data_IF_117221629385
#
_entry.id   IF_117221629385
#
_cell.length_a   1.000
_cell.length_b   1.000
_cell.length_c   1.000
_cell.angle_alpha   90.00
_cell.angle_beta   90.00
_cell.angle_gamma   90.00
#
_symmetry.space_group_name_H-M   'P 1'
#
loop_
_entity.id
_entity.type
_entity.pdbx_description
1 polymer ?
#
# COMPACT_ATOMS: atom_id res chain seq x y z
N UNK A 1 -7.44 -29.90 5.57
CA UNK A 1 -6.50 -29.76 4.03
C UNK A 1 -5.24 -30.73 4.46
N UNK A 2 -4.88 -31.18 3.49
CA UNK A 2 -3.45 -32.06 3.15
C UNK A 2 -2.31 -31.32 3.87
N UNK A 3 -1.63 -32.12 4.98
CA UNK A 3 -0.59 -31.98 5.46
C UNK A 3 0.29 -31.29 4.88
N UNK A 4 0.83 -32.12 3.27
CA UNK A 4 1.89 -31.92 2.54
C UNK A 4 1.60 -30.40 1.70
N UNK A 5 0.38 -30.04 1.48
CA UNK A 5 0.20 -28.76 0.89
C UNK A 5 0.60 -27.40 1.94
N UNK A 6 0.53 -27.91 3.22
CA UNK A 6 0.62 -26.66 3.86
C UNK A 6 2.42 -26.27 4.01
N UNK A 7 3.14 -27.54 4.01
CA UNK A 7 4.27 -27.30 3.94
C UNK A 7 5.04 -26.91 2.63
N UNK A 8 4.49 -27.20 1.29
CA UNK A 8 4.95 -26.69 0.45
C UNK A 8 4.62 -25.39 0.48
N UNK A 9 3.57 -24.45 1.10
CA UNK A 9 3.22 -23.41 0.80
C UNK A 9 4.24 -22.69 1.98
N UNK A 10 4.34 -23.01 3.16
CA UNK A 10 5.31 -22.99 4.01
C UNK A 10 7.13 -22.59 3.24
N UNK A 11 7.63 -23.60 2.41
CA UNK A 11 8.70 -23.56 2.04
C UNK A 11 8.88 -22.49 0.58
N UNK A 12 7.50 -22.49 0.32
CA UNK A 12 7.73 -21.09 -0.88
C UNK A 12 7.50 -19.88 -0.43
N UNK A 13 7.03 -19.80 0.55
CA UNK A 13 6.93 -18.60 0.72
C UNK A 13 8.31 -18.02 1.95
N UNK A 14 8.77 -19.16 2.54
CA UNK A 14 10.28 -18.90 3.92
C UNK A 14 11.09 -18.43 2.62
N UNK A 15 11.54 -19.01 1.39
CA UNK A 15 11.96 -18.59 0.42
C UNK A 15 12.43 -17.01 -0.04
N UNK A 16 11.14 -16.59 -0.37
CA UNK A 16 10.66 -14.96 -0.56
C UNK A 16 11.20 -14.15 0.66
N UNK A 17 10.55 -15.00 1.84
CA UNK A 17 11.00 -14.22 2.81
C UNK A 17 12.58 -14.11 3.17
N UNK A 18 12.77 -15.08 3.20
CA UNK A 18 14.66 -14.79 3.53
C UNK A 18 14.86 -14.19 2.26
N UNK A 19 15.09 -13.84 0.89
CA UNK A 19 15.33 -12.94 0.30
C UNK A 19 14.96 -11.66 0.74
N UNK A 20 13.82 -11.57 1.10
CA UNK A 20 13.50 -9.98 1.59
C UNK A 20 13.81 -9.36 2.60
N UNK A 21 14.42 -10.37 4.12
CA UNK A 21 15.07 -10.09 5.45
C UNK A 21 16.72 -9.79 4.76
N UNK A 22 16.85 -10.51 3.34
CA UNK A 22 18.01 -10.15 3.17
C UNK A 22 18.84 -8.60 2.55
N UNK A 23 17.68 -8.60 1.55
CA UNK A 23 17.60 -7.06 1.18
C UNK A 23 17.61 -6.26 1.77
N UNK A 24 16.59 -6.40 3.11
CA UNK A 24 16.40 -5.33 4.00
C UNK A 24 17.70 -5.13 4.89
N UNK A 25 18.43 -6.24 5.39
CA UNK A 25 19.41 -5.95 6.38
C UNK A 25 20.73 -5.64 6.07
N UNK A 26 20.89 -5.82 4.24
CA UNK A 26 21.71 -5.25 3.67
C UNK A 26 22.03 -3.77 3.57
N UNK A 27 20.11 -3.71 3.32
CA UNK A 27 20.04 -1.55 3.19
C UNK A 27 20.12 -1.38 4.34
N UNK A 28 20.00 -1.89 5.87
CA UNK A 28 20.01 -1.46 7.12
C UNK A 28 21.35 -1.19 7.44
N UNK A 29 22.15 -2.34 6.93
CA UNK A 29 23.78 -2.66 7.56
C UNK A 29 24.65 -1.29 6.77
N UNK A 30 24.00 -1.00 5.48
CA UNK A 30 24.94 -0.21 4.69
C UNK A 30 25.21 0.87 5.25
N UNK A 31 26.64 1.09 5.49
CA UNK A 31 27.00 2.34 6.77
C UNK A 31 26.46 3.84 5.98
N UNK A 32 26.14 3.76 4.85
CA UNK A 32 26.07 5.32 4.22
C UNK A 32 24.60 6.19 4.94
N UNK A 33 24.33 7.26 4.55
CA UNK A 33 23.54 7.59 5.06
C UNK A 33 22.03 7.53 3.88
N UNK A 34 21.27 7.02 4.76
CA UNK A 34 19.73 7.10 3.76
C UNK A 34 19.17 8.58 3.59
N UNK A 35 18.36 8.72 2.59
CA UNK A 35 17.26 9.43 2.09
C UNK A 35 16.35 8.63 1.89
N UNK A 36 15.52 9.12 2.71
CA UNK A 36 14.00 8.62 2.34
C UNK A 36 12.95 9.87 1.63
N UNK A 37 12.29 9.92 0.62
CA UNK A 37 12.22 11.11 -0.26
C UNK A 37 10.64 10.57 -0.42
N UNK A 38 9.25 11.42 -0.05
CA UNK A 38 8.23 10.93 0.05
C UNK A 38 7.16 11.35 -1.78
N UNK A 39 7.18 10.18 -2.84
CA UNK A 39 6.52 10.25 -3.82
C UNK A 39 5.62 9.94 -4.86
N UNK A 40 4.29 10.29 -3.36
CA UNK A 40 3.04 9.83 -3.47
C UNK A 40 2.48 11.57 -4.13
N UNK A 41 1.41 11.31 -4.77
CA UNK A 41 0.94 12.57 -5.55
C UNK A 41 1.09 14.05 -4.74
N UNK A 42 0.89 13.79 -3.92
CA UNK A 42 0.66 15.51 -3.03
C UNK A 42 2.17 15.67 -3.16
N UNK A 43 3.43 14.50 -2.94
CA UNK A 43 4.77 15.23 -2.97
C UNK A 43 5.50 15.34 -4.30
N UNK A 44 5.01 14.68 -5.60
CA UNK A 44 5.19 14.76 -6.44
C UNK A 44 4.50 16.48 -7.15
N UNK A 45 3.35 16.61 -6.59
CA UNK A 45 2.76 18.20 -7.00
C UNK A 45 3.34 19.26 -6.18
N UNK A 46 4.04 19.04 -5.33
CA UNK A 46 5.07 20.06 -4.49
C UNK A 46 6.12 20.21 -4.49
N UNK A 47 6.54 19.53 -5.86
CA UNK A 47 8.21 19.49 -6.18
C UNK A 47 8.64 18.31 -5.77
N UNK A 48 8.80 17.36 -4.94
CA UNK A 48 9.31 16.18 -4.21
C UNK A 48 10.50 15.35 -5.98
N UNK A 49 9.85 15.63 -6.99
CA UNK A 49 10.90 14.76 -7.99
C UNK A 49 11.92 15.37 -8.55
N UNK A 50 11.63 16.98 -8.42
CA UNK A 50 12.78 18.25 -8.17
C UNK A 50 13.50 18.17 -7.24
N UNK A 51 13.07 17.83 -5.99
CA UNK A 51 13.92 17.44 -4.53
C UNK A 51 14.74 16.43 -4.98
N UNK A 52 14.22 14.99 -5.39
CA UNK A 52 14.79 14.07 -5.80
C UNK A 52 16.39 14.35 -6.71
N UNK A 53 16.09 14.54 -7.80
CA UNK A 53 17.11 15.26 -8.80
C UNK A 53 17.75 16.31 -8.03
N UNK A 54 17.24 16.83 -7.41
CA UNK A 54 18.85 17.87 -6.84
C UNK A 54 19.32 17.07 -5.66
N UNK A 55 19.15 16.44 -4.83
CA UNK A 55 19.60 15.37 -3.61
C UNK A 55 20.68 14.54 -4.93
N UNK A 56 20.02 14.02 -5.79
CA UNK A 56 21.16 13.13 -7.26
C UNK A 56 22.35 14.18 -7.35
N UNK A 57 22.15 15.20 -8.15
CA UNK A 57 23.18 16.31 -8.70
C UNK A 57 24.08 16.92 -7.51
N UNK A 58 23.46 16.72 -6.31
CA UNK A 58 24.73 17.37 -5.14
C UNK A 58 25.15 16.30 -4.35
N UNK A 59 24.69 14.85 -4.59
CA UNK A 59 25.43 13.56 -4.21
C UNK A 59 27.09 13.62 -5.40
N UNK A 60 26.51 13.49 -6.05
CA UNK A 60 27.69 13.80 -7.39
C UNK A 60 28.80 15.09 -7.40
N UNK A 61 28.28 16.25 -6.99
CA UNK A 61 28.56 17.33 -6.84
C UNK A 61 29.38 17.48 -5.50
N UNK A 62 29.34 17.13 -4.29
CA UNK A 62 29.07 16.88 -3.49
C UNK A 62 30.83 15.64 -3.02
N UNK A 63 30.67 14.80 -3.66
CA UNK A 63 30.87 13.27 -3.96
C UNK A 63 31.07 12.82 -2.37
N UNK A 64 29.47 12.56 -1.72
CA UNK A 64 29.03 12.17 -0.78
C UNK A 64 28.28 10.91 -1.55
N UNK A 65 28.48 9.78 -0.78
CA UNK A 65 27.91 8.54 -0.94
C UNK A 65 26.63 8.51 -0.07
N UNK A 66 25.49 8.24 -0.55
CA UNK A 66 24.41 7.98 0.21
C UNK A 66 23.51 7.45 -0.51
N UNK A 67 22.49 6.62 0.10
CA UNK A 67 21.08 5.67 -0.59
C UNK A 67 20.04 6.62 -1.03
N UNK A 68 19.48 6.76 -2.10
CA UNK A 68 17.95 7.86 -2.19
C UNK A 68 17.18 6.34 -2.15
N UNK A 69 16.07 6.72 -1.59
CA UNK A 69 14.78 5.87 -1.25
C UNK A 69 13.72 6.61 -1.24
N UNK A 70 12.55 5.89 -2.46
CA UNK A 70 11.44 6.20 -1.92
C UNK A 70 10.26 5.89 -1.33
N UNK A 71 9.75 6.62 -0.91
CA UNK A 71 8.44 6.18 -0.03
C UNK A 71 7.18 6.45 -0.22
N UNK A 72 6.30 6.16 0.24
CA UNK A 72 4.98 6.62 -0.11
C UNK A 72 4.32 7.96 0.76
N UNK A 73 3.02 8.28 0.89
CA UNK A 73 3.27 9.58 1.77
C UNK A 73 2.36 9.07 2.99
N UNK A 74 3.16 10.13 4.07
CA UNK A 74 3.04 9.97 5.28
C UNK A 74 1.81 10.37 6.26
N UNK A 75 0.67 11.26 5.23
CA UNK A 75 -0.13 11.75 5.64
C UNK A 75 0.43 13.03 5.91
N UNK A 76 1.02 14.12 6.00
CA UNK A 76 1.32 15.05 6.03
C UNK A 76 1.58 15.67 4.77
N UNK A 77 0.92 16.08 4.62
CA UNK A 77 0.53 16.99 2.72
C UNK A 77 1.13 18.34 2.87
N UNK A 78 0.91 18.98 4.02
CA UNK A 78 1.07 20.13 4.19
C UNK A 78 2.45 20.90 4.26
N UNK A 79 3.22 19.37 4.80
CA UNK A 79 4.37 19.72 4.65
C UNK A 79 5.14 19.00 3.88
N UNK A 80 4.90 18.69 2.16
CA UNK A 80 5.55 18.31 1.38
C UNK A 80 6.09 19.61 0.41
N UNK A 81 7.27 18.76 -0.07
CA UNK A 81 8.42 17.61 -0.04
C UNK A 81 8.80 17.08 1.22
N UNK A 82 8.05 16.27 1.72
CA UNK A 82 8.99 15.86 3.07
C UNK A 82 10.20 14.61 2.95
N UNK A 83 11.27 15.24 3.37
CA UNK A 83 12.53 14.36 3.31
C UNK A 83 13.02 13.30 4.71
N UNK A 84 13.45 12.03 5.14
CA UNK A 84 14.03 11.98 6.04
C UNK A 84 15.12 11.58 5.45
N UNK A 85 16.31 11.87 6.38
CA UNK A 85 17.59 11.43 6.28
C UNK A 85 17.63 10.95 7.80
N UNK A 86 18.63 9.83 7.29
CA UNK A 86 18.50 8.32 8.26
C UNK A 86 20.33 8.33 8.19
N UNK A 87 21.20 8.94 9.27
CA UNK A 87 22.65 9.46 8.98
C UNK A 87 23.18 8.72 10.44
N UNK A 88 23.86 7.52 9.58
CA UNK A 88 24.10 6.39 11.06
C UNK A 88 25.31 7.28 12.20
N UNK A 89 26.40 8.12 11.75
CA UNK A 89 27.23 8.80 12.45
C UNK A 89 26.63 10.34 12.65
N UNK A 90 25.45 10.68 12.35
CA UNK A 90 25.44 11.87 13.10
C UNK A 90 25.06 12.28 14.49
N UNK A 91 24.98 10.68 15.45
CA UNK A 91 24.50 10.98 16.30
C UNK A 91 22.67 11.30 16.80
N UNK A 92 22.09 11.51 15.68
CA UNK A 92 20.40 11.56 15.88
C UNK A 92 19.88 10.43 15.08
N UNK A 93 18.73 10.56 15.60
CA UNK A 93 17.53 8.98 15.10
C UNK A 93 17.46 9.83 14.07
N UNK A 94 16.92 8.88 12.74
CA UNK A 94 15.98 9.78 11.53
C UNK A 94 15.49 10.96 11.39
N UNK A 95 15.88 11.88 11.26
CA UNK A 95 15.10 13.78 11.06
C UNK A 95 14.77 13.82 9.69
N UNK A 96 13.52 14.22 10.42
CA UNK A 96 12.29 14.64 9.14
C UNK A 96 12.55 16.28 8.89
N UNK A 97 12.52 16.40 7.69
CA UNK A 97 12.71 17.85 7.14
C UNK A 97 11.30 17.68 5.99
N UNK A 98 10.97 19.41 6.22
CA UNK A 98 9.38 19.46 5.33
C UNK A 98 10.03 20.74 4.49
N UNK A 99 9.27 20.77 3.76
CA UNK A 99 8.88 21.68 2.25
C UNK A 99 10.68 21.89 1.42
N UNK A 100 11.17 20.51 1.68
CA UNK A 100 12.50 20.60 0.82
C UNK A 100 12.37 20.67 -0.37
N UNK A 101 12.71 21.82 -1.10
CA UNK A 101 13.16 21.99 -2.56
C UNK A 101 14.40 22.15 -2.81
N UNK A 102 14.89 22.12 -4.41
CA UNK A 102 16.18 22.05 -4.57
C UNK A 102 16.94 22.31 -3.60
N UNK A 103 16.71 23.69 -3.54
CA UNK A 103 18.08 24.17 -2.50
C UNK A 103 18.32 23.78 -1.59
N UNK A 104 17.34 23.33 -0.34
CA UNK A 104 17.37 23.05 0.92
C UNK A 104 17.94 21.32 0.87
N UNK A 105 17.78 20.58 -0.42
CA UNK A 105 18.26 19.39 -0.66
C UNK A 105 19.50 19.28 -0.89
N UNK A 106 20.35 20.82 -1.89
CA UNK A 106 21.68 20.77 -2.09
C UNK A 106 21.91 21.24 -0.76
N UNK A 107 21.68 22.17 0.13
CA UNK A 107 22.39 22.73 1.34
C UNK A 107 22.27 21.19 2.30
N UNK A 108 21.27 20.36 2.51
CA UNK A 108 21.10 19.40 3.08
C UNK A 108 22.39 18.32 2.55
N UNK A 109 22.60 18.06 2.09
CA UNK A 109 23.21 17.15 1.14
C UNK A 109 25.16 17.97 1.38
N UNK A 110 25.30 18.78 1.50
CA UNK A 110 26.37 19.97 1.76
C UNK A 110 26.78 19.80 3.16
N UNK A 111 25.87 20.48 3.81
CA UNK A 111 26.06 20.80 5.68
C UNK A 111 25.88 19.69 6.33
N UNK A 112 24.59 18.74 6.16
CA UNK A 112 24.36 17.92 7.06
C UNK A 112 25.13 16.37 6.31
N UNK A 113 24.90 15.86 5.38
CA UNK A 113 25.72 14.50 5.00
C UNK A 113 26.80 14.76 5.42
N UNK A 114 27.87 16.11 4.81
CA UNK A 114 28.93 15.72 4.70
C UNK A 114 29.65 16.66 5.59
N UNK A 115 29.29 17.76 6.11
CA UNK A 115 29.70 18.57 7.11
C UNK A 115 29.09 17.91 8.59
N UNK A 116 28.01 17.53 8.61
CA UNK A 116 27.50 16.71 10.18
C UNK A 116 26.69 17.95 10.47
N UNK A 117 25.92 18.96 10.28
CA UNK A 117 25.39 20.12 10.37
C UNK A 117 23.87 20.04 10.57
N UNK A 118 23.10 19.31 10.98
CA UNK A 118 21.83 18.87 11.01
C UNK A 118 20.96 20.10 10.48
N UNK A 119 20.94 21.27 10.45
CA UNK A 119 20.29 22.57 9.93
C UNK A 119 19.00 22.61 10.22
N UNK A 120 19.05 22.24 11.97
CA UNK A 120 17.59 22.69 13.21
C UNK A 120 16.67 23.33 12.58
N UNK A 121 17.15 24.20 11.93
CA UNK A 121 16.14 25.67 11.08
C UNK A 121 15.03 24.65 10.40
N UNK A 122 15.36 24.03 9.82
CA UNK A 122 14.40 23.76 8.61
C UNK A 122 14.20 22.03 9.40
N UNK A 123 14.55 21.45 10.58
CA UNK A 123 14.12 20.09 11.05
C UNK A 123 12.41 20.59 10.92
N UNK A 124 11.49 19.12 10.88
CA UNK A 124 10.11 19.17 11.42
C UNK A 124 10.12 18.32 12.75
N UNK A 125 11.00 17.39 12.65
CA UNK A 125 11.02 16.25 13.81
C UNK A 125 11.86 15.48 14.01
N UNK A 126 11.65 14.54 14.86
CA UNK A 126 12.68 13.45 14.39
C UNK A 126 11.79 11.92 14.79
N UNK A 127 12.45 10.75 14.38
CA UNK A 127 11.48 9.39 14.15
C UNK A 127 11.44 9.10 15.58
N UNK A 128 12.66 9.38 16.30
CA UNK A 128 11.98 8.94 17.76
C UNK A 128 12.59 10.44 18.76
N UNK A 129 12.07 10.35 19.72
CA UNK A 129 12.17 11.63 20.59
C UNK A 129 14.43 11.21 21.15
N UNK A 130 14.03 12.44 21.35
CA UNK A 130 15.82 12.63 21.99
C UNK A 130 15.78 14.38 22.78
N UNK A 131 16.98 14.55 22.93
CA UNK A 131 17.08 16.09 24.18
C UNK A 131 16.99 17.05 23.38
N UNK A 132 17.25 17.22 22.22
CA UNK A 132 17.05 18.55 20.83
C UNK A 132 15.80 18.12 19.51
N UNK A 133 15.47 17.42 19.04
CA UNK A 133 14.73 17.10 18.46
C UNK A 133 13.46 16.50 19.07
N UNK A 134 12.02 17.24 19.06
CA UNK A 134 11.01 16.60 18.99
C UNK A 134 10.72 15.27 18.38
N UNK A 135 10.07 14.20 18.68
CA UNK A 135 9.58 13.06 17.74
C UNK A 135 8.16 13.95 17.18
N UNK A 136 8.05 13.17 16.00
CA UNK A 136 7.03 13.87 14.88
C UNK A 136 5.70 13.04 15.59
N UNK A 137 5.66 11.86 16.34
CA UNK A 137 5.17 11.30 16.84
C UNK A 137 4.26 12.02 17.96
N UNK A 138 4.37 12.89 18.92
CA UNK A 138 3.95 13.59 19.35
C UNK A 138 3.38 14.96 18.96
N UNK A 139 3.59 14.85 18.20
CA UNK A 139 2.66 16.22 17.52
C UNK A 139 1.13 16.59 17.38
N UNK A 140 0.44 17.13 17.45
CA UNK A 140 -1.02 16.95 17.94
C UNK A 140 -1.98 16.27 16.91
N UNK A 141 -1.21 15.89 15.52
CA UNK A 141 -2.25 15.17 14.70
C UNK A 141 -1.85 13.63 14.92
N UNK A 142 -0.49 13.72 14.99
CA UNK A 142 -0.08 11.94 14.95
C UNK A 142 -0.43 11.64 16.21
N UNK A 143 -0.22 11.87 17.20
CA UNK A 143 -0.70 11.46 18.84
C UNK A 143 -2.24 11.28 19.14
N UNK A 144 -3.20 11.46 18.21
CA UNK A 144 -4.47 11.36 18.07
C UNK A 144 -5.07 10.21 17.12
N UNK A 145 -3.83 10.05 16.10
CA UNK A 145 -3.84 9.24 15.53
C UNK A 145 -4.06 7.22 15.73
N UNK A 146 -4.79 6.49 15.58
CA UNK A 146 -5.13 5.11 15.31
C UNK A 146 -3.94 4.38 13.92
N UNK A 147 -3.14 4.50 13.69
CA UNK A 147 -2.24 4.02 12.35
C UNK A 147 -2.71 2.72 12.26
N UNK A 148 -3.72 2.25 11.42
CA UNK A 148 -3.66 0.34 11.36
C UNK A 148 -3.71 -0.11 9.81
N UNK A 149 -4.14 1.19 9.17
CA UNK A 149 -3.91 0.78 7.56
C UNK A 149 -3.16 1.77 7.40
N UNK A 150 -2.50 2.23 7.61
CA UNK A 150 -1.73 3.54 7.24
C UNK A 150 -0.25 3.28 7.76
N UNK A 151 0.15 2.18 8.75
CA UNK A 151 1.16 1.88 9.62
C UNK A 151 2.34 1.75 9.02
N UNK A 152 2.51 1.26 7.34
CA UNK A 152 3.76 1.33 6.75
C UNK A 152 3.94 2.41 5.97
N UNK A 153 2.55 3.45 5.55
CA UNK A 153 2.96 3.93 4.65
C UNK A 153 3.92 5.07 4.62
N UNK A 154 4.47 6.17 4.10
CA UNK A 154 5.50 6.83 4.42
C UNK A 154 7.51 5.75 5.00
N UNK A 155 7.18 4.60 4.91
CA UNK A 155 8.09 3.57 5.55
C UNK A 155 8.91 2.61 4.74
N UNK A 156 8.13 2.34 3.85
CA UNK A 156 8.20 1.06 2.43
C UNK A 156 8.06 1.98 1.25
N UNK A 157 9.00 1.35 0.11
CA UNK A 157 8.81 1.87 -0.85
C UNK A 157 7.66 0.93 -1.82
N UNK A 158 6.58 1.57 -2.44
CA UNK A 158 5.28 1.04 -2.54
C UNK A 158 5.88 0.31 -4.00
N UNK A 159 6.88 0.62 -4.27
CA UNK A 159 7.40 -0.05 -5.72
C UNK A 159 8.27 -0.87 -5.79
N UNK A 160 8.61 -1.68 -4.39
CA UNK A 160 9.27 -2.66 -4.08
C UNK A 160 8.38 -3.70 -3.05
N UNK A 161 8.24 -5.04 -3.90
CA UNK A 161 7.51 -5.86 -2.80
C UNK A 161 8.26 -6.76 -2.01
N UNK A 162 9.29 -6.04 -2.32
CA UNK A 162 10.58 -6.79 -0.42
C UNK A 162 10.30 -6.58 0.21
N UNK A 163 10.77 -5.00 0.11
CA UNK A 163 9.81 -4.11 1.39
C UNK A 163 9.08 -4.46 2.12
N UNK A 164 7.68 -4.68 1.59
CA UNK A 164 6.37 -5.00 1.89
C UNK A 164 6.54 -6.70 2.66
N UNK A 165 7.37 -7.40 2.13
CA UNK A 165 7.58 -8.46 2.26
C UNK A 165 8.00 -9.28 4.05
N UNK A 166 9.12 -8.04 3.69
CA UNK A 166 10.39 -7.90 5.01
C UNK A 166 9.58 -7.35 6.08
N UNK A 167 8.40 -6.51 6.20
CA UNK A 167 7.81 -5.71 7.30
C UNK A 167 6.45 -6.81 7.10
N UNK A 168 6.63 -8.07 7.17
CA UNK A 168 5.40 -9.20 7.02
C UNK A 168 4.74 -9.49 6.22
N UNK A 169 4.63 -8.49 5.03
CA UNK A 169 3.40 -8.64 4.06
C UNK A 169 3.38 -10.04 4.00
N UNK A 170 2.59 -10.03 2.90
CA UNK A 170 1.56 -11.78 2.87
C UNK A 170 1.66 -13.10 3.28
N UNK A 171 2.50 -12.66 4.91
CA UNK A 171 1.92 -13.86 5.75
C UNK A 171 0.54 -13.91 6.55
N UNK A 172 -0.37 -13.03 6.17
CA UNK A 172 -1.67 -13.26 6.00
C UNK A 172 -2.71 -13.96 5.51
N UNK A 173 -1.68 -13.70 3.76
CA UNK A 173 -2.35 -14.58 2.99
C UNK A 173 -1.93 -16.21 3.16
N UNK A 174 -0.72 -16.80 3.26
CA UNK A 174 -0.05 -17.92 3.77
C UNK A 174 -0.83 -18.51 4.79
N UNK A 175 -1.26 -17.52 5.94
CA UNK A 175 -2.07 -18.29 7.18
C UNK A 175 -3.37 -18.69 6.58
N UNK A 176 -4.33 -17.75 5.86
CA UNK A 176 -5.56 -18.04 5.45
C UNK A 176 -5.33 -18.80 4.29
N UNK A 177 -4.17 -19.84 3.46
CA UNK A 177 -4.42 -20.35 2.46
C UNK A 177 -3.79 -22.03 2.93
N UNK A 178 -3.52 -21.90 4.46
CA UNK A 178 -3.73 -23.23 5.00
C UNK A 178 -5.07 -23.63 6.24
N UNK A 179 -5.86 -22.47 5.80
CA UNK A 179 -7.45 -22.43 6.32
C UNK A 179 -8.79 -22.92 5.19
N UNK A 180 -9.69 -23.63 6.12
CA UNK A 180 -10.77 -23.27 5.22
C UNK A 180 -11.29 -22.19 5.21
N UNK A 181 -11.91 -22.02 3.66
CA UNK A 181 -12.85 -20.68 3.62
C UNK A 181 -13.76 -20.49 4.36
N UNK A 182 -14.67 -21.30 5.12
CA UNK A 182 -15.43 -20.99 5.94
C UNK A 182 -14.86 -20.58 6.97
N UNK A 183 -13.68 -21.29 7.33
CA UNK A 183 -12.88 -19.90 8.92
C UNK A 183 -12.60 -19.08 8.82
N UNK A 184 -11.98 -18.34 7.46
CA UNK A 184 -11.59 -17.09 7.22
C UNK A 184 -12.90 -16.29 7.44
N UNK A 185 -14.18 -16.44 7.10
CA UNK A 185 -15.39 -15.83 7.02
C UNK A 185 -15.39 -15.90 8.39
N UNK A 186 -15.89 -17.03 8.95
CA UNK A 186 -16.16 -16.94 10.37
C UNK A 186 -14.77 -16.01 11.20
N UNK A 187 -13.71 -15.81 10.78
CA UNK A 187 -12.42 -15.01 11.29
C UNK A 187 -13.08 -13.22 11.37
N UNK A 188 -13.13 -12.80 9.58
CA UNK A 188 -14.09 -11.82 9.63
C UNK A 188 -15.31 -11.36 9.93
N UNK A 189 -16.12 -12.07 10.38
CA UNK A 189 -17.56 -11.99 11.04
C UNK A 189 -17.04 -11.57 12.54
N UNK A 190 -16.27 -12.69 13.24
CA UNK A 190 -15.95 -12.52 14.72
C UNK A 190 -15.19 -11.34 15.13
N UNK A 191 -14.44 -10.14 13.74
CA UNK A 191 -13.58 -9.22 14.22
C UNK A 191 -14.87 -8.16 14.62
N UNK A 192 -15.59 -8.12 13.38
CA UNK A 192 -16.53 -7.26 13.56
C UNK A 192 -16.21 -5.81 12.69
N UNK A 193 -15.59 -6.20 11.39
CA UNK A 193 -15.19 -5.62 10.44
C UNK A 193 -15.93 -5.13 9.72
N UNK A 194 -16.68 -3.76 9.45
CA UNK A 194 -17.46 -3.03 8.71
C UNK A 194 -16.93 -2.63 7.53
N UNK A 195 -17.36 -1.93 6.33
CA UNK A 195 -17.24 -1.52 5.49
C UNK A 195 -16.75 -0.39 5.55
N UNK A 196 -16.32 1.02 4.94
CA UNK A 196 -15.45 1.74 4.69
C UNK A 196 -16.06 2.91 3.76
N UNK A 197 -16.53 2.50 2.88
CA UNK A 197 -17.33 3.18 1.84
C UNK A 197 -18.93 3.91 2.07
N UNK A 198 -19.22 4.17 3.26
CA UNK A 198 -19.95 5.14 4.08
C UNK A 198 -21.47 4.20 4.64
N UNK A 199 -21.99 2.81 4.28
CA UNK A 199 -22.88 2.32 4.47
C UNK A 199 -22.54 1.61 5.47
N UNK A 200 -21.10 1.09 5.93
CA UNK A 200 -20.94 0.39 7.21
C UNK A 200 -21.60 -0.83 7.10
N UNK A 201 -21.58 -1.48 6.44
CA UNK A 201 -22.21 -3.18 6.21
C UNK A 201 -21.13 -4.01 6.87
N UNK A 202 -21.55 -4.78 7.71
CA UNK A 202 -20.85 -6.32 8.18
C UNK A 202 -19.86 -6.93 6.73
N UNK A 203 -18.85 -6.82 6.97
CA UNK A 203 -17.62 -7.29 5.77
C UNK A 203 -17.90 -8.87 6.10
N UNK A 204 -17.31 -9.73 7.18
CA UNK A 204 -17.71 -10.74 7.34
C UNK A 204 -19.39 -11.47 6.57
N UNK A 205 -20.37 -10.95 6.97
CA UNK A 205 -21.66 -10.72 6.06
C UNK A 205 -21.86 -11.72 4.94
N UNK A 206 -20.61 -10.03 4.22
CA UNK A 206 -21.07 -9.89 2.92
C UNK A 206 -20.51 -10.95 2.23
N UNK A 207 -19.05 -11.35 2.72
CA UNK A 207 -18.21 -12.25 2.53
C UNK A 207 -19.05 -14.01 2.53
N UNK A 208 -20.02 -14.07 3.96
CA UNK A 208 -20.18 -15.45 3.93
C UNK A 208 -21.53 -15.14 2.89
N UNK A 209 -22.35 -14.44 2.47
CA UNK A 209 -23.49 -14.37 1.34
C UNK A 209 -22.68 -14.98 -0.20
N UNK A 210 -21.17 -14.19 -0.21
CA UNK A 210 -20.77 -14.41 -1.39
C UNK A 210 -20.58 -15.83 -1.44
N UNK A 211 -20.09 -16.10 -0.73
CA UNK A 211 -19.52 -17.45 -0.54
C UNK A 211 -20.37 -19.06 -0.35
N UNK A 212 -22.08 -18.45 0.40
CA UNK A 212 -22.95 -19.36 0.13
C UNK A 212 -23.75 -19.60 -1.22
N UNK A 213 -23.15 -18.79 -2.29
CA UNK A 213 -23.61 -18.21 -3.31
C UNK A 213 -23.42 -19.62 -4.12
N UNK A 214 -23.18 -21.04 -3.73
CA UNK A 214 -22.69 -22.18 -4.90
C UNK A 214 -21.80 -21.87 -6.29
N UNK A 215 -21.66 -22.66 -7.21
CA UNK A 215 -20.66 -22.91 -8.32
C UNK A 215 -20.49 -21.96 -9.16
N UNK A 216 -21.40 -20.39 -9.25
CA UNK A 216 -21.39 -19.69 -10.21
C UNK A 216 -19.89 -19.05 -9.96
N UNK A 217 -19.14 -18.22 -11.06
CA UNK A 217 -18.35 -17.66 -11.03
C UNK A 217 -18.90 -16.28 -10.68
N UNK A 218 -17.06 -16.13 -9.52
CA UNK A 218 -17.24 -14.94 -8.32
C UNK A 218 -16.10 -14.02 -9.02
N UNK A 219 -16.57 -12.98 -8.26
CA UNK A 219 -15.32 -11.66 -8.90
C UNK A 219 -15.10 -10.81 -7.35
N UNK A 220 -14.29 -10.55 -7.01
CA UNK A 220 -13.80 -9.97 -6.00
C UNK A 220 -13.24 -8.31 -6.62
N UNK A 221 -14.17 -7.18 -6.41
CA UNK A 221 -13.92 -6.21 -6.97
C UNK A 221 -13.48 -5.32 -5.51
N UNK A 222 -12.29 -4.57 -5.70
CA UNK A 222 -11.67 -3.72 -5.28
C UNK A 222 -12.29 -1.97 -5.40
N UNK A 223 -13.33 -1.61 -4.81
CA UNK A 223 -13.81 0.02 -5.17
C UNK A 223 -12.85 0.64 -4.42
N UNK A 224 -12.07 1.27 -5.69
CA UNK A 224 -11.25 2.79 -5.14
C UNK A 224 -12.11 3.75 -6.36
N UNK A 225 -12.94 3.94 -6.16
CA UNK A 225 -13.82 5.08 -6.88
C UNK A 225 -13.64 5.93 -6.10
N UNK A 226 -12.67 6.89 -5.19
CA UNK A 226 -12.89 7.69 -4.82
C UNK A 226 -13.17 9.75 -5.05
N UNK A 227 -14.32 9.54 -5.28
CA UNK A 227 -15.03 10.80 -6.10
C UNK A 227 -15.55 11.69 -5.41
N UNK A 228 -15.09 12.08 -3.97
CA UNK A 228 -15.42 13.07 -3.17
C UNK A 228 -14.55 14.27 -3.06
N UNK A 229 -14.26 15.51 -3.39
CA UNK A 229 -13.49 16.46 -3.64
C UNK A 229 -12.59 16.60 -2.30
N UNK A 230 -11.57 16.62 -2.21
CA UNK A 230 -10.48 16.22 -1.20
C UNK A 230 -10.41 15.10 0.26
N UNK A 231 -11.36 14.30 -0.89
CA UNK A 231 -10.98 12.77 -0.17
C UNK A 231 -9.58 12.63 -1.17
N UNK A 232 -8.70 11.88 -0.61
CA UNK A 232 -7.42 11.04 -1.35
C UNK A 232 -6.92 9.82 -0.39
N UNK A 233 -7.67 8.80 0.78
CA UNK A 233 -7.00 8.15 1.73
C UNK A 233 -7.11 6.50 0.57
N UNK A 234 -7.88 6.22 0.17
CA UNK A 234 -8.05 4.92 -0.63
C UNK A 234 -6.72 5.40 -1.79
N UNK A 235 -6.82 6.30 -2.48
CA UNK A 235 -5.21 6.85 -3.49
C UNK A 235 -4.16 6.90 -2.51
N UNK A 236 -4.41 7.78 -1.45
CA UNK A 236 -2.74 7.38 -0.77
C UNK A 236 -2.33 5.96 -0.29
N UNK A 237 -3.69 4.66 -0.16
CA UNK A 237 -3.06 3.44 0.30
C UNK A 237 -3.01 3.32 -0.99
N UNK A 238 -3.02 3.14 -2.39
CA UNK A 238 -2.56 2.20 -3.38
C UNK A 238 -1.37 3.14 -4.43
N UNK A 239 -1.14 4.19 -3.30
CA UNK A 239 0.25 4.97 -3.74
C UNK A 239 1.57 4.73 -2.95
N UNK A 240 1.07 4.26 -1.70
CA UNK A 240 1.96 3.77 -0.60
C UNK A 240 1.58 2.64 -0.35
N UNK A 241 0.99 1.64 0.15
CA UNK A 241 0.68 0.69 0.08
C UNK A 241 0.49 -0.55 -0.60
N UNK A 242 0.39 -0.84 -1.99
CA UNK A 242 -0.37 -1.35 -2.59
C UNK A 242 -0.22 -3.19 -2.71
N UNK A 243 0.68 -3.49 -2.00
CA UNK A 243 0.52 -4.76 -2.00
C UNK A 243 -0.54 -5.51 -0.87
N UNK A 244 -0.84 -4.17 0.32
CA UNK A 244 -1.65 -4.84 1.55
C UNK A 244 -2.80 -4.80 0.87
N UNK A 245 -3.08 -4.23 -0.28
CA UNK A 245 -4.82 -4.09 -0.85
C UNK A 245 -4.99 -5.31 -1.46
N UNK A 246 -3.85 -5.65 -2.60
CA UNK A 246 -3.53 -7.21 -3.29
C UNK A 246 -3.59 -8.36 -2.52
N UNK A 247 -2.99 -8.44 -1.12
CA UNK A 247 -3.04 -9.35 -0.04
C UNK A 247 -4.63 -9.64 1.02
N UNK A 248 -5.24 -8.48 0.86
CA UNK A 248 -6.61 -8.42 1.25
C UNK A 248 -7.54 -8.91 0.41
N UNK A 249 -7.20 -8.31 -1.13
CA UNK A 249 -8.12 -9.32 -2.22
C UNK A 249 -7.79 -10.37 -2.14
N UNK A 250 -6.74 -11.13 -2.43
CA UNK A 250 -6.46 -12.56 -2.35
C UNK A 250 -6.99 -13.63 -1.23
N UNK A 251 -7.16 -12.66 0.39
CA UNK A 251 -7.72 -13.25 1.36
C UNK A 251 -9.18 -13.45 0.79
N UNK A 252 -9.81 -12.38 0.24
CA UNK A 252 -10.84 -12.15 0.11
C UNK A 252 -11.54 -13.38 -1.07
N UNK A 253 -10.89 -13.48 -2.00
CA UNK A 253 -11.06 -14.51 -3.31
C UNK A 253 -10.92 -15.63 -2.73
N UNK A 254 -9.83 -15.97 -2.45
CA UNK A 254 -10.21 -17.20 -1.78
C UNK A 254 -11.03 -17.85 -0.57
N UNK A 255 -11.33 -16.93 0.36
CA UNK A 255 -12.54 -16.98 1.00
C UNK A 255 -13.80 -17.11 0.64
N UNK A 256 -14.12 -16.62 -0.34
CA UNK A 256 -14.99 -16.53 -1.42
C UNK A 256 -15.34 -17.32 -2.59
N UNK A 257 -14.41 -17.89 -2.45
CA UNK A 257 -13.83 -18.77 -3.88
C UNK A 257 -14.04 -18.02 -5.50
N UNK A 258 -13.64 -16.97 -5.40
CA UNK A 258 -13.62 -16.11 -6.49
C UNK A 258 -11.56 -16.27 -7.00
N UNK A 259 -12.06 -16.67 -8.62
CA UNK A 259 -10.48 -17.05 -9.15
C UNK A 259 -10.29 -15.32 -10.06
N UNK A 260 -10.95 -14.46 -9.90
CA UNK A 260 -10.37 -13.16 -10.92
C UNK A 260 -10.75 -11.91 -9.63
N UNK A 261 -9.93 -11.10 -9.74
CA UNK A 261 -10.32 -9.53 -8.85
C UNK A 261 -10.26 -8.73 -10.07
N UNK A 262 -10.95 -7.46 -9.38
CA UNK A 262 -10.80 -5.98 -10.47
C UNK A 262 -10.69 -5.16 -9.31
N UNK A 263 -9.72 -4.08 -9.58
CA UNK A 263 -9.49 -3.00 -8.60
C UNK A 263 -9.92 -1.55 -9.94
N UNK A 264 -10.33 -1.22 -9.17
CA UNK A 264 -11.40 -0.35 -10.08
C UNK A 264 -10.84 1.16 -9.38
N UNK A 265 -10.40 1.47 -10.33
CA UNK A 265 -9.57 2.76 -9.85
C UNK A 265 -9.73 4.24 -11.21
N UNK A 266 -9.88 5.09 -10.23
CA UNK A 266 -9.98 6.52 -11.19
C UNK A 266 -9.24 6.61 -12.37
N UNK A 267 -9.95 7.50 -13.15
CA UNK A 267 -8.89 7.98 -14.29
C UNK A 267 -8.10 9.06 -13.90
N UNK A 268 -8.41 9.69 -12.99
CA UNK A 268 -7.74 11.11 -12.27
C UNK A 268 -6.55 10.68 -11.59
N UNK A 269 -6.75 9.22 -10.55
CA UNK A 269 -5.52 8.75 -10.76
C UNK A 269 -3.60 7.76 -11.26
N UNK A 270 -3.37 8.62 -12.09
CA UNK A 270 -2.42 7.82 -12.78
C UNK A 270 -1.24 7.26 -12.12
N UNK A 271 -0.95 7.71 -11.25
CA UNK A 271 0.04 7.24 -10.00
C UNK A 271 -0.15 6.03 -9.25
N UNK A 272 -1.44 6.09 -8.89
CA UNK A 272 -2.08 4.34 -8.36
C UNK A 272 -2.12 3.85 -9.35
N UNK A 273 -2.60 3.95 -10.70
CA UNK A 273 -2.87 2.83 -11.73
C UNK A 273 -1.40 2.13 -11.76
N UNK A 274 -0.57 3.32 -11.83
CA UNK A 274 1.27 2.71 -12.53
C UNK A 274 2.08 1.61 -11.09
N UNK A 275 0.89 2.33 -10.41
CA UNK A 275 2.03 1.48 -8.54
C UNK A 275 1.63 0.22 -8.70
N UNK A 276 0.27 0.29 -8.78
CA UNK A 276 -0.80 -0.94 -8.47
C UNK A 276 -0.59 -2.30 -9.87
N UNK A 277 -0.55 -1.36 -10.84
CA UNK A 277 -0.13 -2.43 -12.43
C UNK A 277 1.25 -3.13 -12.05
N UNK A 278 2.36 -2.35 -11.23
CA UNK A 278 3.30 -2.91 -11.17
C UNK A 278 3.71 -3.69 -9.95
N UNK A 279 2.88 -3.31 -8.81
CA UNK A 279 2.55 -3.90 -7.45
C UNK A 279 2.08 -5.79 -8.16
N UNK A 280 0.76 -5.75 -9.01
CA UNK A 280 0.58 -6.84 -9.00
C UNK A 280 1.15 -7.66 -10.00
N UNK A 281 2.30 -7.29 -11.15
CA UNK A 281 3.25 -8.21 -11.96
C UNK A 281 4.28 -8.39 -10.87
N UNK A 282 4.56 -7.88 -9.71
CA UNK A 282 5.79 -8.36 -8.99
C UNK A 282 5.02 -9.39 -7.82
N UNK A 283 3.72 -9.55 -7.72
CA UNK A 283 3.10 -10.44 -6.79
C UNK A 283 2.86 -11.72 -7.86
N UNK A 284 2.67 -11.86 -9.13
CA UNK A 284 2.67 -12.60 -10.07
C UNK A 284 3.92 -13.32 -10.26
N UNK A 285 5.30 -12.53 -10.44
CA UNK A 285 6.54 -13.17 -10.43
C UNK A 285 6.94 -13.81 -9.50
N UNK A 286 6.17 -13.34 -8.58
CA UNK A 286 6.55 -13.99 -7.08
C UNK A 286 5.95 -15.67 -6.70
N UNK A 287 4.60 -15.99 -7.67
CA UNK A 287 3.86 -16.67 -7.46
C UNK A 287 2.79 -16.43 -6.45
N UNK A 288 2.79 -15.44 -5.67
CA UNK A 288 1.38 -14.48 -4.89
C UNK A 288 0.55 -14.24 -5.56
N UNK A 289 0.43 -14.23 -6.79
CA UNK A 289 -0.89 -14.38 -7.87
C UNK A 289 -0.61 -15.31 -8.93
N UNK A 290 -1.56 -14.95 -9.99
CA UNK A 290 -1.53 -16.02 -10.88
C UNK A 290 -2.32 -17.67 -10.63
N UNK A 291 -1.67 -18.80 -11.20
CA UNK A 291 -2.25 -19.97 -11.12
C UNK A 291 -1.15 -20.55 -9.57
N UNK A 292 -2.02 -21.73 -9.36
CA UNK A 292 -1.55 -22.49 -8.28
C UNK A 292 -0.51 -21.31 -7.00
N UNK A 293 -0.99 -20.31 -6.38
CA UNK A 293 -0.70 -19.31 -5.79
C UNK A 293 0.32 -20.31 -4.57
N UNK A 294 1.09 -19.60 -4.15
CA UNK A 294 2.24 -20.37 -3.13
C UNK A 294 2.11 -22.15 -3.27
N UNK A 295 2.12 -22.39 -4.50
CA UNK A 295 2.07 -23.72 -4.80
C UNK A 295 0.59 -24.63 -4.33
N UNK A 296 -0.44 -23.45 -3.90
CA UNK A 296 -1.90 -24.11 -3.89
C UNK A 296 -2.86 -24.75 -4.68
N UNK A 297 -4.16 -24.77 -4.72
CA UNK A 297 -4.53 -24.97 -5.62
C UNK A 297 -5.64 -24.23 -5.93
N UNK A 298 -5.19 -22.85 -5.20
CA UNK A 298 -5.70 -21.50 -5.45
C UNK A 298 -5.49 -20.77 -6.67
N UNK A 299 -6.03 -20.06 -7.39
CA UNK A 299 -5.61 -19.57 -8.77
C UNK A 299 -6.75 -18.11 -8.73
N UNK A 300 -5.55 -16.75 -8.66
CA UNK A 300 -6.24 -15.51 -8.93
C UNK A 300 -5.32 -14.43 -9.82
N UNK A 301 -6.23 -13.98 -10.56
CA UNK A 301 -6.03 -13.22 -11.34
C UNK A 301 -6.63 -11.62 -10.76
N UNK A 302 -5.84 -10.68 -11.08
CA UNK A 302 -6.12 -9.50 -10.68
C UNK A 302 -5.97 -8.37 -11.64
N UNK A 303 -6.89 -7.70 -12.48
CA UNK A 303 -6.91 -6.69 -13.21
C UNK A 303 -6.96 -5.41 -12.47
N UNK A 304 -6.17 -4.43 -13.49
CA UNK A 304 -6.52 -2.60 -13.12
C UNK A 304 -7.85 -2.03 -14.22
N UNK A 305 -9.16 -1.84 -13.26
CA UNK A 305 -9.95 -1.55 -14.19
C UNK A 305 -9.85 0.34 -14.31
N UNK A 306 -9.63 1.07 -15.58
CA UNK A 306 -9.49 2.07 -15.38
C UNK A 306 -11.24 3.03 -15.20
N UNK A 307 -11.51 3.83 -14.25
CA UNK A 307 -13.40 3.98 -14.62
C UNK A 307 -13.14 5.83 -15.32
N UNK A 308 -13.96 5.87 -15.69
CA UNK A 308 -14.42 7.13 -16.55
C UNK A 308 -14.28 8.06 -15.46
N UNK A 309 -14.46 8.43 -14.34
CA UNK A 309 -14.44 9.28 -13.13
C UNK A 309 -15.67 10.21 -13.12
N UNK A 310 -16.79 9.17 -13.26
CA UNK A 310 -18.01 10.02 -12.80
C UNK A 310 -18.26 9.25 -11.39
N UNK A 311 -18.72 10.00 -10.43
CA UNK A 311 -19.03 9.92 -8.88
C UNK A 311 -19.85 8.80 -8.49
N UNK A 312 -20.86 8.70 -9.60
CA UNK A 312 -21.78 7.77 -9.31
C UNK A 312 -21.29 6.09 -9.39
N UNK A 313 -20.29 6.47 -10.08
CA UNK A 313 -19.43 4.95 -9.90
C UNK A 313 -18.90 4.25 -8.70
N UNK A 314 -19.09 5.42 -7.65
CA UNK A 314 -18.64 4.98 -6.16
C UNK A 314 -19.71 3.44 -5.82
N UNK A 315 -21.17 4.14 -6.42
CA UNK A 315 -21.63 2.73 -6.10
C UNK A 315 -21.52 2.03 -6.82
N UNK A 316 -21.79 0.35 -6.16
CA UNK A 316 -21.41 -0.89 -6.45
C UNK A 316 -22.49 -1.17 -7.85
N UNK A 317 -23.37 -0.68 -7.87
CA UNK A 317 -24.70 -1.46 -8.98
C UNK A 317 -23.65 -0.01 -10.30
N UNK A 318 -23.14 0.72 -10.03
CA UNK A 318 -23.16 1.65 -11.55
C UNK A 318 -21.75 1.10 -11.71
N UNK A 319 -21.10 0.80 -10.71
CA UNK A 319 -19.32 0.33 -10.94
C UNK A 319 -19.60 -0.55 -11.68
N UNK A 320 -19.99 -1.91 -11.46
CA UNK A 320 -20.65 -2.98 -12.58
C UNK A 320 -20.76 -2.60 -13.54
N UNK A 321 -21.99 -2.03 -13.67
CA UNK A 321 -22.46 -1.71 -14.85
C UNK A 321 -21.21 -0.91 -15.84
N UNK A 322 -20.68 -0.28 -15.03
CA UNK A 322 -19.41 0.52 -15.85
C UNK A 322 -18.09 -0.85 -16.39
N UNK A 323 -18.10 -1.33 -15.56
CA UNK A 323 -17.20 -2.95 -16.20
C UNK A 323 -17.89 -3.64 -16.89
N UNK A 324 -19.17 -3.51 -17.02
CA UNK A 324 -19.83 -4.50 -18.02
C UNK A 324 -19.67 -3.69 -19.40
N UNK A 325 -18.76 -2.61 -19.59
CA UNK A 325 -19.08 -1.56 -20.92
C UNK A 325 -20.48 -0.75 -20.99
N UNK A 326 -21.40 -0.76 -20.11
CA UNK A 326 -22.11 0.27 -20.20
C UNK A 326 -22.13 1.69 -19.50
N UNK A 327 -23.03 2.76 -19.78
CA UNK A 327 -23.05 3.48 -18.79
C UNK A 327 -23.17 3.31 -17.67
N UNK A 328 -22.57 4.30 -16.72
CA UNK A 328 -22.05 3.54 -15.11
C UNK A 328 -23.62 4.61 -14.52
N UNK A 329 -25.28 3.72 -14.31
CA UNK A 329 -26.15 4.32 -13.83
C UNK A 329 -26.16 2.97 -12.67
N UNK A 330 -26.75 3.71 -11.62
CA UNK A 330 -27.19 2.82 -10.45
C UNK A 330 -28.55 2.04 -11.17
N UNK A 331 -28.72 0.60 -10.87
CA UNK A 331 -29.69 -0.22 -11.57
C UNK A 331 -29.95 -1.18 -10.27
N UNK A 332 -31.60 -1.65 -10.35
CA UNK A 332 -31.66 -2.44 -8.96
C UNK A 332 -30.95 -3.69 -9.23
N UNK A 333 -30.81 -4.41 -8.06
CA UNK A 333 -29.88 -5.87 -8.14
C UNK A 333 -30.10 -6.61 -9.08
N UNK A 334 -32.07 -6.76 -9.46
CA UNK A 334 -32.33 -7.49 -10.03
C UNK A 334 -31.72 -7.92 -11.34
N UNK A 335 -31.26 -6.76 -12.08
CA UNK A 335 -30.51 -6.51 -13.67
C UNK A 335 -29.45 -6.80 -13.75
N UNK A 336 -28.41 -7.02 -12.51
CA UNK A 336 -27.18 -7.53 -12.53
C UNK A 336 -26.62 -8.54 -12.95
N UNK A 337 -25.56 -8.87 -14.17
CA UNK A 337 -25.82 -10.13 -15.10
C UNK A 337 -24.21 -10.80 -14.06
N UNK A 338 -23.83 -10.48 -13.77
CA UNK A 338 -22.76 -10.60 -12.41
C UNK A 338 -23.64 -10.85 -11.29
N UNK A 339 -24.02 -11.85 -10.95
CA UNK A 339 -25.11 -12.20 -9.95
C UNK A 339 -24.76 -12.21 -8.58
N UNK A 340 -22.88 -12.12 -8.60
CA UNK A 340 -22.07 -12.05 -7.20
C UNK A 340 -21.22 -11.86 -6.88
N UNK A 341 -21.34 -10.42 -7.36
CA UNK A 341 -19.95 -9.67 -6.93
C UNK A 341 -19.68 -9.47 -5.70
N UNK A 342 -18.66 -9.90 -5.17
CA UNK A 342 -18.26 -9.30 -3.59
C UNK A 342 -17.06 -7.91 -3.84
N UNK A 343 -17.90 -6.82 -3.68
CA UNK A 343 -17.05 -5.29 -3.52
C UNK A 343 -16.89 -5.42 -2.38
N UNK A 344 -15.37 -4.82 -2.23
CA UNK A 344 -14.81 -4.08 -0.91
C UNK A 344 -13.79 -2.92 -1.33
N UNK A 345 -14.04 -1.48 -0.35
CA UNK A 345 -13.15 -1.08 -0.43
C UNK A 345 -11.45 -1.23 -0.18
N UNK A 346 -10.68 -0.17 -0.43
CA UNK A 346 -9.01 -0.87 -0.31
C UNK A 346 -8.93 -0.33 0.98
N UNK A 347 -9.64 0.10 1.96
CA UNK A 347 -9.75 0.27 3.98
C UNK A 347 -10.39 -0.83 4.30
N UNK A 348 -11.39 -1.65 3.25
CA UNK A 348 -11.79 -2.92 4.10
C UNK A 348 -11.30 -4.09 4.07
N UNK A 349 -10.36 -3.91 3.18
CA UNK A 349 -9.40 -5.12 3.01
C UNK A 349 -7.80 -5.55 3.89
N UNK A 350 -7.71 -4.22 4.97
CA UNK A 350 -7.26 -4.68 5.70
C UNK A 350 -6.97 -5.11 6.74
N UNK A 351 -6.99 -6.13 7.08
CA UNK A 351 -6.80 -6.67 8.49
C UNK A 351 -5.83 -6.99 9.36
#
# INVERSE_FOLDING_TARGET
MNPANNEKIDQMFDAIYKEAEKRRNEFREDPVPKIHIGLATCGIASGALETKKAFEDALEEYNVDARIHTVGCLGHCYAEPVVIIDHPDSGFPPIFYHEVNAGKAKMLTKLFLKEGDPRFEHVYGAMEENDLIPSVMEFTRFNREKRVVMEKCGHIDPEDIYDYIAEGGYSSLVKALKLNPDEIVKQVQNSGLRGRGGAGFPTGRKWELANSAGEQEKIVICNADEGDPGAYMDRTILESNPHQVIEGMAICAYAVGAKKAIIYVRAEYPLAVNIVTKAIRQATELGLLGESVLGSSFDLEIEVFRGSGAFVCGEETALIRSIEGYRGCPVTVRRIRFKKVCGTSPRSLTM
#
